data_IF_018993237731
#
_entry.id   IF_018993237731
#
_cell.length_a   1.000
_cell.length_b   1.000
_cell.length_c   1.000
_cell.angle_alpha   90.00
_cell.angle_beta   90.00
_cell.angle_gamma   90.00
#
_symmetry.space_group_name_H-M   'P 1'
#
loop_
_entity.id
_entity.type
_entity.pdbx_description
1 polymer ?
#
# COMPACT_ATOMS: atom_id res chain seq x y z
N UNK A 1 -44.66 81.27 1.87
CA UNK A 1 -46.04 80.73 0.72
C UNK A 1 -45.59 79.04 0.72
N UNK A 2 -46.42 78.55 1.22
CA UNK A 2 -46.46 76.92 1.76
C UNK A 2 -45.93 75.63 0.95
N UNK A 3 -45.38 74.86 1.21
CA UNK A 3 -44.50 73.44 0.61
C UNK A 3 -45.94 72.76 0.51
N UNK A 4 -45.82 71.55 -0.55
CA UNK A 4 -46.04 70.62 0.16
C UNK A 4 -45.00 69.57 -0.88
N UNK A 5 -44.19 69.11 -0.38
CA UNK A 5 -44.27 67.11 0.37
C UNK A 5 -44.66 65.93 -0.78
N UNK A 6 -43.68 65.53 -0.82
CA UNK A 6 -43.94 64.22 -1.68
C UNK A 6 -42.05 63.29 -1.66
N UNK A 7 -41.46 62.45 -1.33
CA UNK A 7 -41.81 61.14 -0.69
C UNK A 7 -41.63 60.54 -1.73
N UNK A 8 -40.91 59.07 -1.61
CA UNK A 8 -40.32 57.39 -2.09
C UNK A 8 -39.60 58.21 -3.18
N UNK A 9 -38.53 57.31 -3.08
CA UNK A 9 -38.08 56.16 -2.84
C UNK A 9 -36.61 55.85 -2.95
N UNK A 10 -36.01 55.44 -2.00
CA UNK A 10 -34.28 54.44 -1.91
C UNK A 10 -34.52 53.53 -2.46
N UNK A 11 -33.33 53.26 -3.33
CA UNK A 11 -33.12 51.82 -4.46
C UNK A 11 -31.84 51.35 -3.84
N UNK A 12 -31.54 50.52 -2.85
CA UNK A 12 -30.38 50.12 -2.06
C UNK A 12 -30.17 49.19 -3.04
N UNK A 13 -29.50 49.07 -4.10
CA UNK A 13 -29.12 47.50 -5.49
C UNK A 13 -27.83 47.24 -4.18
N UNK A 14 -28.15 46.03 -3.35
CA UNK A 14 -27.22 45.29 -3.10
C UNK A 14 -27.13 44.08 -3.84
N UNK A 15 -25.85 44.52 -4.68
CA UNK A 15 -25.20 43.01 -5.68
C UNK A 15 -25.07 42.46 -4.99
N UNK A 16 -25.68 41.19 -4.64
CA UNK A 16 -25.37 39.86 -4.16
C UNK A 16 -24.58 39.17 -4.75
N UNK A 17 -23.00 39.05 -5.13
CA UNK A 17 -22.08 37.99 -5.92
C UNK A 17 -22.49 36.87 -5.16
N UNK A 18 -23.00 35.81 -6.53
CA UNK A 18 -22.90 34.70 -5.63
C UNK A 18 -21.59 33.92 -6.78
N UNK A 19 -20.77 33.80 -6.06
CA UNK A 19 -19.67 32.96 -6.15
C UNK A 19 -20.02 31.42 -5.90
N UNK A 20 -20.53 31.03 -6.84
CA UNK A 20 -20.43 29.67 -7.41
C UNK A 20 -19.38 28.66 -7.08
N UNK A 21 -18.87 27.75 -6.49
CA UNK A 21 -17.48 27.25 -6.24
C UNK A 21 -17.25 26.62 -7.50
N UNK A 22 -16.36 26.77 -8.13
CA UNK A 22 -16.01 26.31 -9.50
C UNK A 22 -14.95 24.86 -8.98
N UNK A 23 -15.93 23.73 -9.05
CA UNK A 23 -14.71 22.66 -9.15
C UNK A 23 -13.84 22.75 -9.91
N UNK A 24 -12.62 22.48 -9.38
CA UNK A 24 -11.44 22.50 -9.87
C UNK A 24 -11.03 21.01 -10.37
N UNK A 25 -11.32 21.09 -11.77
CA UNK A 25 -11.00 19.62 -12.37
C UNK A 25 -9.61 19.70 -12.80
N UNK A 26 -8.81 18.89 -12.09
CA UNK A 26 -7.29 18.81 -11.88
C UNK A 26 -7.06 18.22 -13.41
N UNK A 27 -6.59 18.90 -14.31
CA UNK A 27 -6.13 18.24 -15.44
C UNK A 27 -4.58 17.97 -15.44
N UNK A 28 -5.10 16.69 -16.06
CA UNK A 28 -3.86 15.14 -15.91
C UNK A 28 -3.23 15.85 -17.16
N UNK A 29 -1.85 15.91 -16.85
CA UNK A 29 -0.51 16.10 -17.60
C UNK A 29 -0.72 14.78 -18.61
N UNK A 30 -1.00 14.69 -19.71
CA UNK A 30 -0.60 13.79 -20.54
C UNK A 30 0.50 13.33 -20.71
N UNK A 31 1.32 12.65 -20.69
CA UNK A 31 2.83 12.49 -20.73
C UNK A 31 3.26 12.25 -22.67
N UNK A 32 3.68 12.78 -22.72
CA UNK A 32 4.36 12.25 -24.70
C UNK A 32 4.22 10.51 -25.21
N UNK A 33 3.07 10.07 -25.56
CA UNK A 33 2.97 8.51 -25.77
C UNK A 33 2.06 7.90 -24.78
N UNK A 34 1.42 8.58 -24.22
CA UNK A 34 0.10 8.15 -23.37
C UNK A 34 -0.72 7.86 -24.24
N UNK A 35 -0.77 8.66 -25.51
CA UNK A 35 -2.59 8.76 -26.35
C UNK A 35 -2.37 7.47 -27.08
N UNK A 36 -1.38 6.88 -27.72
CA UNK A 36 -1.53 5.70 -28.14
C UNK A 36 -1.18 4.45 -27.11
N UNK A 37 -1.09 4.59 -26.39
CA UNK A 37 -1.44 3.00 -24.60
C UNK A 37 -2.70 3.72 -24.58
N UNK A 38 -3.30 4.40 -24.36
CA UNK A 38 -4.62 5.05 -24.31
C UNK A 38 -5.68 4.27 -25.03
N UNK A 39 -5.56 4.57 -26.31
CA UNK A 39 -6.35 3.73 -27.29
C UNK A 39 -6.22 2.15 -27.54
N UNK A 40 -4.97 1.74 -27.66
CA UNK A 40 -4.50 0.65 -26.57
C UNK A 40 -5.35 -0.29 -25.92
N UNK A 41 -5.45 0.84 -25.16
CA UNK A 41 -5.94 0.23 -23.79
C UNK A 41 -7.54 -0.03 -24.13
N UNK A 42 -8.30 1.31 -24.81
CA UNK A 42 -9.42 0.79 -24.90
C UNK A 42 -10.12 -0.27 -25.93
N UNK A 43 -9.56 -0.48 -26.64
CA UNK A 43 -9.77 -1.24 -27.95
C UNK A 43 -9.82 -2.13 -27.33
N UNK A 44 -8.75 -2.52 -25.97
CA UNK A 44 -8.54 -4.01 -25.38
C UNK A 44 -9.36 -4.29 -24.20
N UNK A 45 -10.16 -3.12 -23.91
CA UNK A 45 -10.94 -3.44 -22.69
C UNK A 45 -11.39 -4.24 -22.41
N UNK A 46 -12.32 -5.19 -23.11
CA UNK A 46 -12.73 -6.63 -22.61
C UNK A 46 -12.14 -7.34 -22.27
N UNK A 47 -10.56 -7.47 -23.11
CA UNK A 47 -9.58 -8.64 -22.47
C UNK A 47 -9.48 -7.92 -21.08
N UNK A 48 -8.87 -6.76 -20.53
CA UNK A 48 -7.71 -5.97 -19.62
C UNK A 48 -9.26 -6.51 -18.25
N UNK A 49 -10.12 -6.12 -18.27
CA UNK A 49 -11.12 -6.10 -17.29
C UNK A 49 -11.21 -7.51 -16.48
N UNK A 50 -11.11 -8.68 -17.38
CA UNK A 50 -11.32 -9.80 -16.85
C UNK A 50 -9.70 -10.19 -15.96
N UNK A 51 -9.10 -9.72 -16.67
CA UNK A 51 -7.60 -10.05 -16.07
C UNK A 51 -7.10 -9.34 -14.88
N UNK A 52 -7.84 -8.06 -14.91
CA UNK A 52 -7.57 -7.43 -13.27
C UNK A 52 -8.76 -7.67 -13.15
N UNK A 53 -9.73 -8.01 -12.60
CA UNK A 53 -10.34 -8.96 -11.36
C UNK A 53 -9.75 -10.18 -11.50
N UNK A 54 -9.23 -10.98 -11.97
CA UNK A 54 -8.81 -12.47 -11.86
C UNK A 54 -7.65 -12.25 -10.96
N UNK A 55 -6.98 -10.95 -11.52
CA UNK A 55 -5.71 -10.57 -10.60
C UNK A 55 -6.11 -9.69 -9.01
N UNK A 56 -7.39 -9.47 -8.60
CA UNK A 56 -7.79 -8.76 -7.63
C UNK A 56 -7.94 -10.21 -6.77
N UNK A 57 -8.62 -10.89 -7.03
CA UNK A 57 -9.35 -12.22 -6.63
C UNK A 57 -8.27 -12.88 -5.91
N UNK A 58 -7.00 -13.21 -6.98
CA UNK A 58 -6.20 -14.40 -6.89
C UNK A 58 -5.00 -13.37 -5.33
N UNK A 59 -4.82 -12.08 -5.47
CA UNK A 59 -4.08 -11.67 -4.78
C UNK A 59 -4.39 -11.65 -3.21
N UNK A 60 -6.00 -11.04 -3.36
CA UNK A 60 -6.74 -11.31 -2.02
C UNK A 60 -6.08 -12.57 -1.19
N UNK A 61 -6.61 -13.76 -2.15
CA UNK A 61 -6.31 -14.92 -1.89
C UNK A 61 -4.62 -14.90 -0.88
N UNK A 62 -3.98 -14.32 -1.90
CA UNK A 62 -2.46 -14.99 -1.53
C UNK A 62 -2.05 -13.90 -0.30
N UNK A 63 -2.72 -12.56 -0.17
CA UNK A 63 -2.41 -12.12 0.70
C UNK A 63 -2.60 -12.80 2.63
N UNK A 64 -3.93 -13.32 2.36
CA UNK A 64 -4.50 -14.09 3.65
C UNK A 64 -3.36 -15.23 3.92
N UNK A 65 -2.86 -15.80 2.99
CA UNK A 65 -2.05 -17.01 2.78
C UNK A 65 -0.64 -16.65 3.33
N UNK A 66 -0.33 -15.69 3.28
CA UNK A 66 1.17 -15.01 3.42
C UNK A 66 1.16 -14.42 4.59
N UNK A 67 -0.07 -14.11 4.94
CA UNK A 67 -0.15 -13.05 6.79
C UNK A 67 -0.14 -13.69 7.42
N UNK A 68 -0.78 -15.70 7.88
CA UNK A 68 -0.95 -16.32 8.18
C UNK A 68 0.60 -16.91 8.53
N UNK A 69 1.16 -17.03 7.07
CA UNK A 69 2.55 -17.84 7.36
C UNK A 69 3.27 -16.81 7.76
N UNK A 70 3.54 -15.15 7.78
CA UNK A 70 4.49 -14.05 8.93
C UNK A 70 3.98 -14.34 10.08
N UNK A 71 2.85 -14.29 10.29
CA UNK A 71 2.42 -14.80 11.72
C UNK A 71 2.78 -15.81 12.30
N UNK A 72 2.77 -16.80 11.56
CA UNK A 72 3.10 -18.18 12.52
C UNK A 72 4.71 -18.21 12.69
N UNK A 73 5.37 -17.51 11.84
CA UNK A 73 6.79 -16.93 12.08
C UNK A 73 7.26 -15.74 13.01
N UNK A 74 7.06 -15.54 13.39
CA UNK A 74 6.73 -14.32 14.29
C UNK A 74 6.27 -14.86 15.80
N UNK A 75 5.01 -15.71 15.44
CA UNK A 75 4.93 -15.69 17.19
C UNK A 75 5.25 -17.47 17.88
N UNK A 76 5.62 -17.72 16.61
CA UNK A 76 5.84 -19.25 16.94
C UNK A 76 7.50 -19.53 16.99
N UNK A 77 8.40 -18.77 16.13
CA UNK A 77 9.52 -18.95 15.70
C UNK A 77 10.67 -17.57 16.44
N UNK A 78 9.86 -16.71 16.37
CA UNK A 78 11.12 -15.29 16.52
C UNK A 78 10.83 -15.13 18.13
N UNK A 79 9.42 -14.85 18.60
CA UNK A 79 8.84 -14.63 20.03
C UNK A 79 9.44 -15.93 20.98
N UNK A 80 9.40 -17.29 20.62
CA UNK A 80 9.75 -18.08 21.31
C UNK A 80 11.37 -18.49 21.61
N UNK A 81 11.94 -18.01 20.37
CA UNK A 81 13.55 -18.15 20.70
C UNK A 81 13.57 -17.02 21.43
N UNK A 82 14.18 -16.10 20.68
CA UNK A 82 14.15 -15.11 21.49
C UNK A 82 13.72 -14.63 22.84
N UNK A 83 12.87 -15.24 23.38
CA UNK A 83 12.25 -15.64 24.72
C UNK A 83 13.43 -16.98 25.84
N UNK A 84 13.94 -17.77 24.96
CA UNK A 84 14.49 -18.97 25.58
C UNK A 84 15.83 -18.39 25.08
N UNK A 85 16.17 -17.68 24.35
CA UNK A 85 17.66 -16.88 24.31
C UNK A 85 17.99 -16.12 25.67
N UNK A 86 16.98 -15.13 25.93
CA UNK A 86 17.11 -14.66 26.89
C UNK A 86 17.22 -15.48 28.05
N UNK A 87 16.37 -16.54 28.44
CA UNK A 87 16.07 -17.24 29.61
C UNK A 87 17.41 -18.14 29.61
N UNK A 88 17.95 -18.54 28.99
CA UNK A 88 19.58 -19.07 29.13
C UNK A 88 20.67 -18.48 29.02
N UNK A 89 20.20 -16.77 29.06
CA UNK A 89 21.52 -15.64 29.24
C UNK A 89 22.53 -16.01 27.82
N UNK A 90 21.88 -16.05 26.94
CA UNK A 90 22.31 -16.40 25.28
C UNK A 90 22.12 -14.87 24.90
N UNK A 91 22.97 -14.31 24.43
CA UNK A 91 23.09 -12.45 23.78
C UNK A 91 22.31 -12.88 22.99
N UNK A 92 20.90 -12.33 22.43
CA UNK A 92 20.18 -12.68 21.67
C UNK A 92 19.66 -11.31 21.17
N UNK A 93 19.70 -9.99 21.57
CA UNK A 93 20.30 -8.54 20.71
C UNK A 93 19.88 -8.59 19.18
N UNK A 94 21.14 -9.35 18.25
CA UNK A 94 20.41 -9.45 17.31
C UNK A 94 19.53 -9.93 16.67
N UNK A 95 18.89 -11.34 17.23
CA UNK A 95 17.60 -11.85 17.08
C UNK A 95 16.50 -11.04 17.67
N UNK A 96 16.78 -9.80 18.76
CA UNK A 96 15.42 -9.33 18.61
C UNK A 96 15.16 -8.05 17.82
N UNK A 97 17.06 -7.44 17.43
CA UNK A 97 16.92 -6.39 16.26
C UNK A 97 15.81 -6.98 15.24
N UNK A 98 15.95 -8.19 14.81
CA UNK A 98 15.78 -8.83 13.72
C UNK A 98 14.17 -8.88 13.77
N UNK A 99 13.90 -9.29 14.64
CA UNK A 99 12.58 -9.63 14.62
C UNK A 99 11.63 -8.19 14.57
N UNK A 100 12.09 -7.18 15.69
CA UNK A 100 11.28 -5.78 15.86
C UNK A 100 11.40 -5.45 14.10
N UNK A 101 12.32 -5.27 13.31
CA UNK A 101 12.42 -4.82 11.86
C UNK A 101 11.61 -5.33 11.09
N UNK A 102 11.14 -7.04 10.98
CA UNK A 102 10.24 -8.05 10.72
C UNK A 102 9.05 -7.79 10.99
N UNK A 103 8.53 -7.16 12.36
CA UNK A 103 7.43 -6.69 12.57
C UNK A 103 6.98 -5.32 11.76
N UNK A 104 7.85 -4.43 11.76
CA UNK A 104 7.94 -3.26 11.37
C UNK A 104 7.25 -3.54 9.99
N UNK A 105 7.93 -4.55 9.18
CA UNK A 105 8.06 -4.49 7.66
C UNK A 105 6.98 -5.16 7.79
N UNK A 106 5.99 -5.81 8.76
CA UNK A 106 4.90 -7.03 7.96
C UNK A 106 3.57 -5.86 8.36
N UNK A 107 3.78 -4.40 9.46
CA UNK A 107 2.48 -3.29 9.30
C UNK A 107 2.91 -2.59 8.22
N UNK A 108 4.15 -2.54 7.49
CA UNK A 108 4.47 -1.58 6.46
C UNK A 108 3.60 -2.34 5.18
N UNK A 109 3.76 -3.63 4.89
CA UNK A 109 3.33 -4.54 4.26
C UNK A 109 1.57 -4.52 4.42
N UNK A 110 1.14 -4.22 5.80
CA UNK A 110 -0.04 -4.67 5.73
C UNK A 110 -1.34 -3.02 5.10
N UNK A 111 -0.18 -2.57 5.17
CA UNK A 111 -0.22 -0.88 4.90
C UNK A 111 -0.67 -0.56 3.44
N UNK A 112 0.88 -1.25 2.75
CA UNK A 112 1.21 -0.87 1.45
C UNK A 112 -0.14 -1.99 0.70
N UNK A 113 -0.52 -3.43 0.81
CA UNK A 113 -1.63 -4.06 0.38
C UNK A 113 -3.09 -3.21 0.54
N UNK A 114 -3.36 -2.63 1.78
CA UNK A 114 -4.41 -1.86 1.76
C UNK A 114 -4.97 -0.57 0.72
N UNK A 115 -3.24 0.13 0.59
CA UNK A 115 -3.54 1.01 -0.92
C UNK A 115 -3.42 0.66 -1.85
N UNK A 116 -3.17 -0.71 -1.89
CA UNK A 116 -3.11 -1.54 -3.57
C UNK A 116 -4.55 -1.62 -3.78
N UNK A 117 -5.07 -2.07 -3.03
CA UNK A 117 -6.42 -2.86 -3.04
C UNK A 117 -7.73 -2.02 -3.05
N UNK A 118 -7.48 -0.32 -2.75
CA UNK A 118 -7.82 0.60 -2.83
C UNK A 118 -7.91 1.13 -3.92
N UNK A 119 -6.83 0.89 -4.74
CA UNK A 119 -6.53 1.80 -5.63
C UNK A 119 -6.65 0.64 -6.73
N UNK A 120 -6.78 -0.39 -6.99
CA UNK A 120 -7.24 -1.92 -7.72
C UNK A 120 -9.15 -1.23 -7.74
N UNK A 121 -9.66 -1.82 -6.23
CA UNK A 121 -11.12 -1.19 -6.34
C UNK A 121 -11.23 -0.04 -6.78
N UNK A 122 -10.42 1.10 -7.27
CA UNK A 122 -10.99 2.09 -7.78
C UNK A 122 -11.12 1.85 -9.32
N UNK A 123 -9.86 1.31 -9.91
CA UNK A 123 -9.69 1.06 -10.99
C UNK A 123 -10.63 0.29 -11.97
N UNK A 124 -10.96 -0.74 -11.40
CA UNK A 124 -11.91 -1.77 -11.50
C UNK A 124 -13.72 -1.04 -11.66
N UNK A 125 -13.40 0.12 -10.97
CA UNK A 125 -15.17 0.60 -11.11
C UNK A 125 -15.04 1.42 -12.40
N UNK A 126 -13.86 2.28 -13.18
CA UNK A 126 -13.59 2.83 -13.99
C UNK A 126 -14.18 2.05 -15.17
N UNK A 127 -15.09 2.95 -16.00
CA UNK A 127 -15.36 2.06 -17.20
C UNK A 127 -14.37 2.42 -18.41
N UNK A 128 -13.29 1.48 -18.56
CA UNK A 128 -12.16 1.42 -19.95
C UNK A 128 -12.58 1.71 -21.17
N UNK A 129 -13.78 2.05 -22.00
CA UNK A 129 -14.30 2.00 -22.83
C UNK A 129 -14.67 3.65 -22.78
N UNK A 130 -15.67 4.06 -21.77
CA UNK A 130 -16.25 5.34 -21.90
C UNK A 130 -15.29 6.57 -21.34
N UNK A 131 -14.29 6.12 -20.28
CA UNK A 131 -13.32 6.97 -19.77
C UNK A 131 -11.93 6.35 -19.95
N UNK A 132 -11.33 6.15 -20.85
CA UNK A 132 -10.06 5.75 -21.27
C UNK A 132 -9.24 6.43 -20.53
N UNK A 133 -9.01 7.94 -20.71
CA UNK A 133 -8.28 8.73 -19.63
C UNK A 133 -7.98 8.21 -18.75
N UNK A 134 -9.08 8.84 -17.67
CA UNK A 134 -9.45 8.42 -16.40
C UNK A 134 -8.77 6.77 -15.84
N UNK A 135 -9.69 5.52 -16.78
CA UNK A 135 -8.93 4.18 -16.34
C UNK A 135 -7.33 3.97 -16.64
N UNK A 136 -6.72 4.67 -17.35
CA UNK A 136 -5.41 4.64 -17.69
C UNK A 136 -4.51 5.48 -16.33
N UNK A 137 -4.96 6.54 -16.21
CA UNK A 137 -4.81 7.53 -15.21
C UNK A 137 -4.83 6.39 -13.81
N UNK A 138 -5.65 5.62 -13.97
CA UNK A 138 -5.54 5.17 -12.35
C UNK A 138 -4.97 3.38 -12.13
N UNK A 139 -4.79 2.76 -13.61
CA UNK A 139 -3.91 1.79 -13.62
C UNK A 139 -2.24 2.22 -13.31
N UNK A 140 -2.02 3.32 -13.65
CA UNK A 140 -0.59 3.99 -13.21
C UNK A 140 -0.74 4.06 -11.86
N UNK A 141 -1.36 4.44 -11.37
CA UNK A 141 -1.45 4.31 -9.77
C UNK A 141 -1.59 2.73 -9.07
N UNK A 142 -2.76 2.20 -9.51
CA UNK A 142 -2.10 0.37 -9.48
C UNK A 142 -1.46 -0.23 -9.75
N UNK A 143 -0.78 -0.06 -10.20
CA UNK A 143 0.30 -0.46 -10.49
C UNK A 143 1.45 -0.37 -10.06
N UNK A 144 1.83 1.34 -9.44
CA UNK A 144 3.02 1.96 -8.52
C UNK A 144 2.52 1.15 -7.34
N UNK A 145 1.19 1.19 -6.56
CA UNK A 145 1.01 0.73 -5.59
C UNK A 145 1.23 -0.80 -5.43
N UNK A 146 1.16 -1.72 -6.43
CA UNK A 146 1.63 -3.38 -6.52
C UNK A 146 3.00 -3.13 -6.60
N UNK A 147 3.35 -2.66 -7.06
CA UNK A 147 5.21 -2.61 -6.85
C UNK A 147 5.78 -1.79 -5.41
N UNK A 148 4.95 -1.04 -4.87
CA UNK A 148 5.34 -0.83 -3.25
C UNK A 148 4.93 -2.22 -2.55
N UNK A 149 4.13 -2.87 -2.73
CA UNK A 149 3.64 -3.86 -2.27
C UNK A 149 4.48 -5.00 -2.56
N UNK A 150 4.95 -5.26 -3.77
CA UNK A 150 6.00 -6.39 -3.78
C UNK A 150 7.07 -6.28 -3.37
N UNK A 151 7.75 -4.45 -3.38
CA UNK A 151 9.09 -4.40 -2.58
C UNK A 151 8.75 -4.82 -1.13
N UNK A 152 7.78 -4.51 0.18
CA UNK A 152 7.68 -4.82 1.14
C UNK A 152 7.56 -6.43 1.03
N UNK A 153 6.70 -7.20 0.37
CA UNK A 153 7.47 -8.36 0.52
C UNK A 153 8.69 -9.58 0.30
N UNK A 154 9.54 -8.49 -0.69
CA UNK A 154 11.12 -8.59 -0.87
C UNK A 154 11.89 -8.34 0.59
N UNK A 155 11.25 -7.46 1.37
CA UNK A 155 12.08 -6.87 2.56
C UNK A 155 11.69 -7.70 3.51
N UNK A 156 10.89 -8.70 3.47
CA UNK A 156 10.17 -9.44 4.57
C UNK A 156 10.58 -11.02 4.27
N UNK A 157 10.94 -10.97 2.84
CA UNK A 157 11.36 -12.06 2.92
C UNK A 157 13.34 -12.27 2.89
N UNK A 158 13.64 -10.81 2.64
CA UNK A 158 14.81 -10.77 3.13
C UNK A 158 15.21 -10.63 4.71
N UNK A 159 14.92 -10.24 5.72
CA UNK A 159 14.97 -10.44 6.83
C UNK A 159 14.26 -11.64 7.38
N UNK A 160 13.42 -12.73 7.12
CA UNK A 160 13.40 -13.78 6.87
C UNK A 160 14.83 -14.83 7.02
N UNK A 161 15.78 -14.47 5.77
CA UNK A 161 17.01 -14.97 5.20
C UNK A 161 18.16 -14.55 6.42
N UNK A 162 17.68 -12.94 6.68
CA UNK A 162 18.90 -12.42 8.00
C UNK A 162 18.56 -13.50 8.90
N UNK A 163 17.16 -13.40 9.55
CA UNK A 163 17.17 -14.40 10.61
C UNK A 163 17.56 -15.95 10.66
N UNK A 164 17.40 -16.38 9.49
CA UNK A 164 18.02 -17.77 9.41
C UNK A 164 19.26 -18.16 9.54
N UNK A 165 19.85 -17.13 8.85
CA UNK A 165 21.53 -16.51 9.16
C UNK A 165 22.01 -16.97 10.58
N UNK A 166 21.22 -16.18 11.20
CA UNK A 166 21.56 -15.91 12.91
C UNK A 166 21.06 -17.24 13.89
N UNK A 167 20.20 -18.06 12.90
CA UNK A 167 19.90 -18.74 13.58
C UNK A 167 21.39 -20.12 13.13
N UNK A 168 21.58 -20.58 11.80
CA UNK A 168 22.79 -21.32 12.12
C UNK A 168 23.74 -21.33 12.33
N UNK A 169 24.44 -19.82 12.63
CA UNK A 169 25.15 -19.28 13.33
C UNK A 169 25.24 -19.93 15.07
N UNK A 170 24.47 -19.24 15.58
CA UNK A 170 23.74 -19.99 16.68
C UNK A 170 23.80 -21.32 17.11
N UNK A 171 23.54 -22.02 16.31
CA UNK A 171 23.40 -23.85 16.66
C UNK A 171 24.77 -23.81 15.92
N UNK A 172 25.72 -23.69 14.95
CA UNK A 172 27.30 -24.05 15.07
C UNK A 172 27.87 -23.52 16.67
N UNK A 173 27.58 -21.92 17.07
CA UNK A 173 28.11 -21.78 18.36
C UNK A 173 27.91 -22.76 19.59
N UNK A 174 26.67 -23.50 19.53
CA UNK A 174 26.32 -24.44 20.34
C UNK A 174 27.06 -25.79 20.42
N UNK A 175 26.66 -26.18 19.21
CA UNK A 175 27.99 -27.32 18.96
C UNK A 175 29.10 -27.14 19.04
N UNK A 176 29.42 -25.96 19.11
CA UNK A 176 31.31 -25.77 19.34
C UNK A 176 31.39 -25.76 20.83
N UNK A 177 30.81 -25.18 21.61
CA UNK A 177 30.44 -25.39 23.13
C UNK A 177 30.48 -26.36 23.46
N UNK A 178 29.47 -27.29 22.83
CA UNK A 178 29.31 -28.60 23.15
C UNK A 178 30.67 -29.84 23.22
N UNK A 179 30.80 -29.21 22.18
CA UNK A 179 32.50 -30.22 21.83
C UNK A 179 33.43 -29.96 22.46
N UNK A 180 33.90 -28.48 23.18
CA UNK A 180 34.54 -27.96 24.33
C UNK A 180 34.25 -28.68 25.36
N UNK A 181 33.13 -28.80 26.10
CA UNK A 181 32.75 -29.33 27.36
C UNK A 181 33.24 -30.58 27.70
N UNK A 182 34.07 -31.56 26.83
CA UNK A 182 33.64 -33.08 27.26
C UNK A 182 35.37 -32.92 27.39
N UNK A 183 35.86 -32.39 27.59
CA UNK A 183 37.43 -32.82 27.59
C UNK A 183 38.22 -32.19 29.45
#
# INVERSE_FOLDING_TARGET
MKKPVRCLTFLFLAASLLIAPQSAFAQQVLLPGSAAQIDRLQSRCDSIMPTLRQLHTTDALLRVNIGQVYNGVSSNLMVRLNSRLALNRIDSTKFVDITNRFESSRSEFSSSYNEYEEAMAKLLKIDCKSKPTEFYAQLIKTRDARKKLANRVENLNNLLSEYRVEVERLQQDLKDKGAKGEN
#
